data_IF_842965033769
#
_entry.id   IF_842965033769
#
_cell.length_a   1.000
_cell.length_b   1.000
_cell.length_c   1.000
_cell.angle_alpha   90.00
_cell.angle_beta   90.00
_cell.angle_gamma   90.00
#
_symmetry.space_group_name_H-M   'P 1'
#
loop_
_entity.id
_entity.type
_entity.pdbx_description
1 polymer ?
#
# COMPACT_ATOMS: atom_id res chain seq x y z
N UNK A 1 17.36 -11.26 -17.58
CA UNK A 1 17.94 -10.47 -16.02
C UNK A 1 16.61 -9.47 -15.66
N UNK A 2 16.13 -9.72 -16.14
CA UNK A 2 15.04 -8.16 -16.28
C UNK A 2 13.28 -8.68 -15.32
N UNK A 3 13.62 -9.51 -14.51
CA UNK A 3 12.36 -9.79 -13.57
C UNK A 3 12.09 -8.37 -12.84
N UNK A 4 10.64 -7.86 -13.01
CA UNK A 4 10.38 -7.18 -11.87
C UNK A 4 9.67 -8.28 -10.66
N UNK A 5 9.84 -8.05 -9.38
CA UNK A 5 8.68 -8.55 -8.48
C UNK A 5 7.79 -7.39 -7.53
N UNK A 6 6.50 -8.05 -7.57
CA UNK A 6 5.52 -7.50 -7.14
C UNK A 6 5.70 -8.22 -5.59
N UNK A 7 5.59 -7.62 -4.79
CA UNK A 7 5.71 -7.85 -3.51
C UNK A 7 4.65 -7.75 -2.36
N UNK A 8 4.14 -8.79 -1.94
CA UNK A 8 2.64 -8.05 -1.04
C UNK A 8 2.40 -8.61 -0.13
N UNK A 9 2.49 -9.99 0.45
CA UNK A 9 2.96 -10.73 1.68
C UNK A 9 4.37 -11.03 2.32
N UNK A 10 4.19 -12.42 1.84
CA UNK A 10 5.33 -13.53 2.67
C UNK A 10 4.78 -13.89 3.87
N UNK A 11 3.69 -13.95 4.06
CA UNK A 11 2.88 -14.46 5.37
C UNK A 11 3.15 -16.84 4.94
N UNK A 12 3.28 -17.00 3.74
CA UNK A 12 3.26 -18.38 2.83
C UNK A 12 4.53 -19.09 4.06
N UNK A 13 4.27 -20.53 3.71
CA UNK A 13 5.37 -20.88 4.28
C UNK A 13 6.20 -21.15 3.23
N UNK A 14 7.82 -20.75 3.56
CA UNK A 14 8.92 -20.58 2.43
C UNK A 14 8.49 -19.09 1.90
N UNK A 15 8.16 -18.20 2.10
CA UNK A 15 8.07 -16.87 1.88
C UNK A 15 9.73 -16.24 1.80
N UNK A 16 10.15 -15.68 0.86
CA UNK A 16 11.40 -14.77 0.88
C UNK A 16 11.02 -13.54 1.47
N UNK A 17 11.86 -12.81 2.22
CA UNK A 17 11.62 -11.57 2.31
C UNK A 17 11.87 -10.32 1.15
N UNK A 18 11.80 -9.54 1.47
CA UNK A 18 11.82 -8.28 0.01
C UNK A 18 13.23 -7.71 0.01
N UNK A 19 13.58 -8.13 0.66
CA UNK A 19 15.40 -7.91 1.07
C UNK A 19 16.28 -8.21 0.12
N UNK A 20 15.94 -9.67 -0.01
CA UNK A 20 16.40 -10.97 -0.96
C UNK A 20 16.36 -10.35 -2.09
N UNK A 21 15.04 -10.04 -2.40
CA UNK A 21 15.05 -9.68 -4.18
C UNK A 21 16.15 -8.13 -4.72
N UNK A 22 15.59 -7.75 -3.61
CA UNK A 22 16.36 -6.38 -3.66
C UNK A 22 18.09 -6.56 -4.16
N UNK A 23 18.03 -7.46 -2.82
CA UNK A 23 19.92 -7.94 -2.76
C UNK A 23 20.29 -8.31 -4.44
N UNK A 24 19.47 -9.21 -4.92
CA UNK A 24 19.34 -9.62 -6.13
C UNK A 24 19.89 -8.56 -7.15
N UNK A 25 19.99 -7.24 -7.12
CA UNK A 25 19.43 -6.32 -8.01
C UNK A 25 17.80 -6.20 -8.74
N UNK A 26 17.21 -6.86 -7.90
CA UNK A 26 15.61 -6.61 -8.65
C UNK A 26 14.81 -5.55 -8.45
N UNK A 27 14.12 -5.06 -8.93
CA UNK A 27 13.05 -4.06 -9.43
C UNK A 27 11.78 -4.57 -8.78
N UNK A 28 11.51 -3.69 -7.57
CA UNK A 28 9.85 -4.00 -6.89
C UNK A 28 9.15 -3.07 -7.06
N UNK A 29 7.84 -3.64 -6.90
CA UNK A 29 6.72 -2.99 -6.79
C UNK A 29 5.82 -3.10 -5.46
N UNK A 30 5.44 -2.11 -4.66
CA UNK A 30 5.16 -2.31 -3.63
C UNK A 30 3.67 -3.14 -3.31
N UNK A 31 3.61 -4.05 -2.78
CA UNK A 31 1.84 -4.27 -2.73
C UNK A 31 1.55 -4.55 -1.31
N UNK A 32 2.51 -4.28 -0.28
CA UNK A 32 2.28 -4.30 1.05
C UNK A 32 0.25 -4.55 1.87
N UNK A 33 0.74 -5.79 1.88
CA UNK A 33 -1.12 -6.65 2.36
C UNK A 33 -1.12 -5.47 3.97
N UNK A 34 -0.37 -5.00 4.72
CA UNK A 34 -0.92 -4.71 5.88
C UNK A 34 -1.51 -3.20 5.54
N UNK A 35 -1.32 -2.51 4.09
CA UNK A 35 -1.83 -1.17 4.25
C UNK A 35 -2.01 -0.55 2.98
N UNK A 36 -2.22 -1.77 1.59
CA UNK A 36 -2.55 -1.84 0.79
C UNK A 36 -3.79 -2.54 0.08
N UNK A 37 -3.91 -3.24 0.95
CA UNK A 37 -5.24 -4.52 0.47
C UNK A 37 -6.22 -4.40 0.97
N UNK A 38 -7.02 -4.02 -0.19
CA UNK A 38 -8.95 -3.98 0.16
C UNK A 38 -9.36 -5.25 0.02
N UNK A 39 -9.65 -5.95 0.64
CA UNK A 39 -10.12 -7.70 0.43
C UNK A 39 -11.86 -6.94 1.08
N UNK A 40 -12.83 -7.35 -0.19
CA UNK A 40 -14.00 -7.52 0.09
C UNK A 40 -14.72 -8.65 1.09
N UNK A 41 -15.04 -8.09 2.36
CA UNK A 41 -15.93 -9.44 3.29
C UNK A 41 -15.01 -9.39 4.30
N UNK A 42 -13.53 -9.02 3.92
CA UNK A 42 -12.42 -9.24 5.21
C UNK A 42 -12.40 -10.53 5.60
N UNK A 43 -12.48 -11.55 5.14
CA UNK A 43 -11.55 -13.19 5.19
C UNK A 43 -10.47 -13.07 6.13
N UNK A 44 -10.27 -14.01 6.81
CA UNK A 44 -9.21 -14.26 7.70
C UNK A 44 -8.70 -13.17 8.67
N UNK A 45 -9.75 -12.25 9.32
CA UNK A 45 -9.67 -11.25 9.99
C UNK A 45 -9.14 -9.84 8.64
N UNK A 46 -8.65 -10.15 7.90
CA UNK A 46 -7.94 -8.61 6.97
C UNK A 46 -8.92 -7.76 7.58
N UNK A 47 -7.95 -6.26 7.72
CA UNK A 47 -8.66 -5.37 8.54
C UNK A 47 -8.67 -4.11 6.64
N UNK A 48 -9.57 -3.51 6.49
CA UNK A 48 -8.80 -2.81 5.41
C UNK A 48 -8.36 -1.63 5.75
N UNK A 49 -7.30 -1.08 4.67
CA UNK A 49 -6.47 -0.11 4.90
C UNK A 49 -7.35 1.11 5.77
N UNK A 50 -6.83 2.14 6.40
CA UNK A 50 -7.56 3.51 6.48
C UNK A 50 -6.16 4.32 5.94
N UNK A 51 -6.68 5.63 5.35
CA UNK A 51 -6.10 6.29 4.52
C UNK A 51 -5.22 6.99 5.82
N UNK A 52 -5.84 7.80 6.55
CA UNK A 52 -4.68 7.64 7.97
C UNK A 52 -3.62 6.79 8.15
N UNK A 53 -3.56 5.60 8.31
CA UNK A 53 -2.62 4.56 8.48
C UNK A 53 -1.53 4.66 7.62
N UNK A 54 -2.23 4.81 6.15
CA UNK A 54 -1.21 4.84 4.71
C UNK A 54 -0.57 6.17 5.21
N UNK A 55 -0.87 6.88 5.41
CA UNK A 55 -0.51 8.88 5.67
C UNK A 55 0.31 8.78 6.43
N UNK A 56 -0.15 8.61 7.79
CA UNK A 56 0.86 8.82 9.22
C UNK A 56 2.05 7.99 8.76
N UNK A 57 1.90 6.30 8.68
CA UNK A 57 2.88 5.51 8.91
C UNK A 57 3.49 4.82 7.77
N UNK A 58 3.34 4.55 6.31
CA UNK A 58 3.43 3.86 5.60
C UNK A 58 4.53 4.69 4.89
N UNK A 59 5.48 4.47 4.02
CA UNK A 59 6.42 4.84 2.97
C UNK A 59 6.71 3.77 1.89
N UNK A 60 7.29 4.15 1.08
CA UNK A 60 7.69 3.09 -0.37
C UNK A 60 8.51 1.74 0.27
N UNK A 61 9.40 2.26 1.29
CA UNK A 61 10.42 1.48 1.20
C UNK A 61 9.90 0.64 2.79
N UNK A 62 8.67 0.61 2.69
CA UNK A 62 7.95 -0.34 3.55
C UNK A 62 7.19 -1.57 2.94
N UNK A 63 7.88 -2.51 2.13
CA UNK A 63 7.84 -3.20 1.40
C UNK A 63 7.03 -4.76 2.28
N UNK A 64 6.96 -4.99 3.71
CA UNK A 64 6.26 -6.01 4.45
C UNK A 64 6.06 -5.35 5.37
N UNK A 65 4.99 -5.74 6.13
CA UNK A 65 4.55 -5.48 7.96
C UNK A 65 4.72 -4.07 7.84
N UNK A 66 5.84 -3.47 8.85
CA UNK A 66 5.58 -2.03 9.00
C UNK A 66 6.72 -1.30 9.22
N UNK A 67 7.56 -2.23 8.65
CA UNK A 67 9.32 -1.83 8.81
C UNK A 67 9.69 -1.71 7.46
N UNK A 68 10.63 -0.24 7.49
CA UNK A 68 11.11 -0.06 5.74
C UNK A 68 12.60 -0.82 5.67
N UNK A 69 12.69 -1.04 4.64
CA UNK A 69 14.23 -1.40 3.75
C UNK A 69 15.05 -0.55 4.04
N UNK A 70 16.41 -0.52 3.86
CA UNK A 70 17.42 0.49 3.99
C UNK A 70 17.07 1.54 2.92
N UNK A 71 17.04 2.54 3.24
CA UNK A 71 16.93 4.05 2.32
C UNK A 71 17.67 3.64 0.78
N UNK A 72 19.45 2.97 0.63
CA UNK A 72 19.86 2.60 -0.14
C UNK A 72 19.52 1.84 -1.49
N UNK A 73 18.24 1.17 -1.07
CA UNK A 73 17.61 0.35 -2.17
C UNK A 73 16.62 1.50 -2.83
N UNK A 74 16.09 2.66 -2.50
CA UNK A 74 14.77 3.61 -2.73
C UNK A 74 14.59 3.52 -4.38
N UNK A 75 15.84 3.27 -5.32
CA UNK A 75 16.47 3.59 -6.63
C UNK A 75 15.58 1.81 -7.32
N UNK A 76 15.52 1.13 -6.04
CA UNK A 76 14.72 -0.05 -6.45
C UNK A 76 13.08 -0.72 -6.81
N UNK A 77 12.90 0.34 -5.60
CA UNK A 77 11.38 0.08 -5.78
C UNK A 77 10.79 1.35 -6.35
N UNK A 78 9.97 1.24 -7.29
CA UNK A 78 9.11 1.30 -8.20
C UNK A 78 8.18 2.22 -7.86
N UNK A 79 7.60 2.38 -7.08
CA UNK A 79 6.24 2.94 -6.03
C UNK A 79 5.34 1.85 -5.83
N UNK A 80 4.62 2.09 -5.23
CA UNK A 80 3.19 1.11 -4.83
C UNK A 80 2.00 0.97 -5.94
N UNK A 81 1.30 -0.21 -5.08
CA UNK A 81 -0.77 -0.02 -5.79
C UNK A 81 -1.32 -0.86 -4.26
N UNK A 82 -2.44 0.29 -4.40
CA UNK A 82 -3.84 0.08 -3.61
C UNK A 82 -4.36 -1.14 -4.57
N UNK A 83 -4.17 -2.40 -3.97
CA UNK A 83 -5.29 -3.53 -4.45
C UNK A 83 -6.71 -3.91 -3.98
N UNK A 84 -7.29 -4.01 -5.09
CA UNK A 84 -8.65 -4.45 -4.63
C UNK A 84 -9.10 -5.89 -4.81
N UNK A 85 -9.63 -6.60 -3.76
CA UNK A 85 -9.14 -7.95 -3.74
C UNK A 85 -10.81 -8.52 -3.58
N UNK A 86 -11.84 -8.94 -5.04
CA UNK A 86 -13.37 -9.37 -4.66
C UNK A 86 -13.75 -10.56 -3.57
N UNK A 87 -12.45 -11.30 -3.04
CA UNK A 87 -12.53 -12.71 -2.54
C UNK A 87 -14.76 -13.07 -2.29
N UNK A 88 -15.16 -11.98 -1.60
CA UNK A 88 -16.40 -11.80 -1.15
C UNK A 88 -17.09 -11.59 -2.17
N UNK A 89 -17.32 -11.22 -3.31
CA UNK A 89 -17.77 -10.21 -4.17
C UNK A 89 -18.77 -10.00 -4.13
N UNK A 90 -19.98 -10.32 -3.29
CA UNK A 90 -21.60 -10.39 -2.67
C UNK A 90 -21.47 -9.12 -1.43
N UNK A 91 -19.99 -9.21 -1.09
CA UNK A 91 -19.67 -8.24 0.42
C UNK A 91 -20.51 -6.89 0.02
N UNK A 92 -19.92 -5.69 -1.06
CA UNK A 92 -19.85 -4.69 -1.60
C UNK A 92 -20.70 -4.85 -2.85
N UNK A 93 -20.84 -3.51 -3.25
CA UNK A 93 -21.42 -2.75 -4.02
C UNK A 93 -20.42 -1.98 -4.84
N UNK A 94 -20.28 -1.63 -6.29
CA UNK A 94 -19.37 -0.96 -6.54
C UNK A 94 -19.23 0.38 -5.56
N UNK A 95 -20.42 0.67 -5.63
CA UNK A 95 -20.24 2.51 -5.05
C UNK A 95 -19.33 2.15 -3.35
N UNK A 96 -19.99 1.01 -2.38
CA UNK A 96 -19.27 1.22 -1.77
C UNK A 96 -17.53 0.95 -1.35
N UNK A 97 -17.51 0.35 -2.69
CA UNK A 97 -15.68 -0.30 -2.62
C UNK A 97 -15.24 1.09 -2.98
N UNK A 98 -15.73 1.80 -4.05
CA UNK A 98 -15.57 3.27 -4.62
C UNK A 98 -15.50 4.02 -3.21
N UNK A 99 -16.12 4.45 -2.58
CA UNK A 99 -16.39 4.91 -1.06
C UNK A 99 -15.41 5.00 0.09
N UNK A 100 -15.03 3.21 0.18
CA UNK A 100 -14.20 2.72 0.63
C UNK A 100 -13.13 2.87 0.86
N UNK A 101 -12.05 2.88 -0.54
CA UNK A 101 -10.82 3.20 -1.15
C UNK A 101 -10.68 4.58 -1.14
N UNK A 102 -11.62 5.32 -0.91
CA UNK A 102 -10.72 7.10 -1.65
C UNK A 102 -10.05 7.61 -0.79
N UNK A 103 -10.13 7.38 0.67
CA UNK A 103 -9.05 7.91 1.58
C UNK A 103 -8.05 6.78 1.54
N UNK A 104 -8.03 5.86 1.48
CA UNK A 104 -6.36 4.78 1.12
C UNK A 104 -6.09 5.15 -0.20
N UNK A 105 -6.87 5.13 -1.27
CA UNK A 105 -5.92 5.84 -2.46
C UNK A 105 -5.97 7.17 -2.67
N UNK A 106 -6.28 8.48 -1.85
CA UNK A 106 -5.69 9.43 -1.88
C UNK A 106 -4.52 9.32 -1.06
N UNK A 107 -4.26 8.98 0.25
CA UNK A 107 -3.19 8.52 0.75
C UNK A 107 -2.07 7.81 0.38
N UNK A 108 -2.25 6.39 -1.00
CA UNK A 108 -1.06 6.15 -1.39
C UNK A 108 -0.96 6.83 -2.48
N UNK A 109 -2.07 8.02 -2.67
CA UNK A 109 -0.85 8.98 -4.35
C UNK A 109 -0.27 10.24 -3.93
N UNK A 110 -0.40 10.48 -2.81
CA UNK A 110 0.29 11.62 -1.68
C UNK A 110 1.96 10.97 -1.60
N UNK A 111 1.15 9.69 -1.13
CA UNK A 111 2.79 9.26 -0.39
C UNK A 111 3.77 8.52 -1.09
N UNK A 112 3.35 8.28 -2.89
CA UNK A 112 4.25 7.79 -3.71
C UNK A 112 4.53 9.02 -4.84
N UNK A 113 3.98 10.44 -5.04
CA UNK A 113 3.71 11.49 -5.96
C UNK A 113 4.92 12.56 -5.40
N UNK A 114 5.41 12.31 -3.82
CA UNK A 114 6.13 13.62 -3.40
C UNK A 114 6.72 12.53 -2.39
N UNK A 115 8.13 12.51 -2.24
CA UNK A 115 8.53 11.90 -1.49
C UNK A 115 9.19 13.02 -0.13
N UNK A 116 8.68 13.64 -0.21
CA UNK A 116 8.95 14.89 1.27
C UNK A 116 7.67 14.59 2.07
N UNK A 117 8.25 14.83 3.53
CA UNK A 117 6.97 14.89 4.38
C UNK A 117 5.86 15.77 4.23
N UNK A 118 4.60 14.98 4.53
CA UNK A 118 3.21 16.16 3.88
C UNK A 118 3.45 17.11 4.87
N UNK A 119 3.11 18.47 4.61
CA UNK A 119 3.20 19.56 5.45
C UNK A 119 1.57 19.59 6.40
N UNK A 120 0.66 18.77 5.67
CA UNK A 120 -0.51 18.84 6.33
C UNK A 120 -0.85 17.93 7.28
N UNK A 121 -1.38 17.94 8.35
CA UNK A 121 -2.36 16.46 9.03
C UNK A 121 -2.78 16.19 8.83
N UNK A 122 -3.54 15.10 9.69
CA UNK A 122 -4.28 13.97 8.55
C UNK A 122 -5.67 15.04 8.67
N UNK A 123 -6.22 15.73 9.30
CA UNK A 123 -7.69 16.22 9.52
C UNK A 123 -7.28 17.06 8.11
N UNK A 124 -6.54 18.11 8.07
CA UNK A 124 -6.06 19.23 6.97
C UNK A 124 -5.85 17.99 5.88
N UNK A 125 -5.34 16.74 5.48
CA UNK A 125 -5.12 16.30 4.45
C UNK A 125 -6.79 15.57 4.11
N UNK A 126 -7.32 15.06 4.77
CA UNK A 126 -8.73 14.57 4.68
C UNK A 126 -9.59 15.61 4.11
N UNK A 127 -9.45 16.44 5.01
CA UNK A 127 -10.58 17.71 4.24
C UNK A 127 -10.20 18.60 3.01
N UNK A 128 -8.48 18.36 2.36
CA UNK A 128 -8.21 18.53 0.94
C UNK A 128 -8.58 17.53 0.14
N UNK A 129 -8.40 16.36 0.84
CA UNK A 129 -9.02 15.02 -0.45
C UNK A 129 -10.36 15.02 -0.79
N UNK A 130 -11.53 15.27 0.71
CA UNK A 130 -13.02 15.41 0.43
C UNK A 130 -13.41 16.24 -0.76
N UNK A 131 -12.91 17.98 -0.62
CA UNK A 131 -12.98 18.75 -1.87
C UNK A 131 -12.49 18.45 -3.06
N UNK A 132 -12.02 17.80 -3.35
CA UNK A 132 -12.04 17.39 -4.87
C UNK A 132 -12.75 16.58 -5.26
N UNK A 133 -13.87 16.81 -4.62
CA UNK A 133 -14.85 15.47 -5.48
C UNK A 133 -16.09 16.74 -6.48
#
# INVERSE_FOLDING_TARGET
KDLQVEYWTGKELGARPPLAYLREGRKVVNLNDEYLYYVLGQPNDFAYPTGRRIYEQWTPLVLRGTTPVPASYDDQILGGRLAVWADLAGSQTQAQVAEGIRLPLAAVSQKLWDSRTPSLDWAAFRSLADGLR
#
